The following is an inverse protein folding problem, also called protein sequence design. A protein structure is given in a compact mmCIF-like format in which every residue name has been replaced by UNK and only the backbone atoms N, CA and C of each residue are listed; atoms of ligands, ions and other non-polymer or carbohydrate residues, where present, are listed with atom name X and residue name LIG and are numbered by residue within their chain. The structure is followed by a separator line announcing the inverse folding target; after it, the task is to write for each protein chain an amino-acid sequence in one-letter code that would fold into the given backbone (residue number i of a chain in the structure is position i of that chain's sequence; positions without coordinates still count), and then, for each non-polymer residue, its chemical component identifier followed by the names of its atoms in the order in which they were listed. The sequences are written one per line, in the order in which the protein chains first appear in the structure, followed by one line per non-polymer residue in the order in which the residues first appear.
data_IF_517962466015
#
_entry.id   IF_517962466015
#
_cell.length_a   1.000
_cell.length_b   1.000
_cell.length_c   1.000
_cell.angle_alpha   90.00
_cell.angle_beta   90.00
_cell.angle_gamma   90.00
#
_symmetry.space_group_name_H-M   'P 1'
#
loop_
_entity.id
_entity.type
_entity.pdbx_description
1 polymer ?
#
# COMPACT_ATOMS: atom_id res chain seq x y z
N UNK A 1 4.04 -3.20 3.00
CA UNK A 1 4.16 -4.02 2.18
C UNK A 1 2.70 -4.96 2.25
N UNK A 2 2.43 -5.33 1.07
CA UNK A 2 0.55 -5.83 0.75
C UNK A 2 1.08 -7.27 0.15
N UNK A 3 -0.18 -8.00 0.09
CA UNK A 3 -0.39 -9.41 -0.28
C UNK A 3 0.02 -9.46 -2.14
N UNK A 4 -0.42 -8.56 -2.65
CA UNK A 4 0.29 -8.67 -3.92
C UNK A 4 2.05 -8.95 -3.82
N UNK A 5 2.72 -7.64 -3.46
CA UNK A 5 3.89 -7.37 -3.29
C UNK A 5 4.31 -8.72 -3.09
N UNK A 6 4.03 -9.68 -1.93
CA UNK A 6 4.75 -11.24 -1.60
C UNK A 6 4.32 -12.04 -2.18
N UNK A 7 3.39 -12.05 -3.25
CA UNK A 7 2.92 -13.17 -3.90
C UNK A 7 3.95 -12.60 -5.77
N UNK A 8 4.15 -11.38 -5.60
CA UNK A 8 5.14 -11.44 -6.78
C UNK A 8 6.44 -11.70 -6.52
N UNK A 9 6.76 -11.25 -5.02
CA UNK A 9 8.30 -11.96 -4.27
C UNK A 9 8.77 -12.82 -4.45
N UNK A 10 7.37 -14.02 -4.28
CA UNK A 10 7.85 -15.18 -3.53
C UNK A 10 6.89 -16.64 -3.86
N UNK A 11 5.99 -16.01 -5.02
CA UNK A 11 5.49 -16.57 -6.13
C UNK A 11 3.65 -16.70 -5.02
N UNK A 12 2.76 -16.82 -5.52
CA UNK A 12 1.19 -17.06 -5.48
C UNK A 12 0.91 -18.73 -5.73
N UNK A 13 1.62 -19.31 -6.81
CA UNK A 13 1.33 -20.91 -7.39
C UNK A 13 -0.09 -21.49 -7.02
N UNK A 14 -0.91 -20.54 -7.45
CA UNK A 14 -2.41 -20.82 -7.23
C UNK A 14 -2.97 -21.16 -5.83
N UNK A 15 -2.24 -20.23 -5.09
CA UNK A 15 -2.21 -20.59 -3.33
C UNK A 15 -1.22 -21.64 -2.56
N UNK A 16 -0.11 -21.92 -3.61
CA UNK A 16 0.72 -22.89 -3.65
C UNK A 16 2.06 -22.37 -2.83
N UNK A 17 2.26 -21.20 -3.83
CA UNK A 17 3.89 -20.52 -3.67
C UNK A 17 4.24 -20.15 -2.17
N UNK A 18 5.58 -19.34 -2.35
CA UNK A 18 6.01 -18.72 -1.14
C UNK A 18 5.56 -17.57 -0.75
N UNK A 19 4.84 -17.09 -1.18
CA UNK A 19 3.85 -16.23 -0.93
C UNK A 19 2.78 -16.34 0.00
N UNK A 20 2.23 -17.44 -0.16
CA UNK A 20 1.20 -17.51 0.98
C UNK A 20 1.68 -18.58 1.79
N UNK A 21 3.05 -18.88 1.63
CA UNK A 21 3.18 -19.99 2.94
C UNK A 21 3.72 -18.60 4.08
N UNK A 22 4.83 -17.03 3.74
CA UNK A 22 5.19 -16.47 4.29
C UNK A 22 4.09 -15.78 5.32
N UNK A 23 2.66 -15.83 4.45
CA UNK A 23 1.57 -14.90 5.25
C UNK A 23 0.90 -16.23 6.04
N UNK A 24 0.88 -17.52 5.93
CA UNK A 24 0.65 -18.64 6.88
C UNK A 24 1.18 -17.92 8.53
N UNK A 25 2.68 -18.13 8.14
CA UNK A 25 3.75 -17.58 9.24
C UNK A 25 3.76 -16.32 9.85
N UNK A 26 3.13 -15.36 9.00
CA UNK A 26 2.74 -14.18 9.14
C UNK A 26 1.30 -14.15 10.50
N UNK A 27 0.37 -14.91 9.55
CA UNK A 27 -0.73 -14.90 10.56
C UNK A 27 -0.75 -15.42 11.88
N UNK A 28 0.24 -16.16 12.48
CA UNK A 28 0.35 -16.71 13.67
C UNK A 28 0.08 -15.16 14.34
N UNK A 29 1.17 -14.35 14.42
CA UNK A 29 1.58 -13.07 15.05
C UNK A 29 0.57 -11.97 14.88
N UNK A 30 -0.48 -12.25 13.69
CA UNK A 30 -1.17 -11.20 13.56
C UNK A 30 -2.52 -11.37 14.69
N UNK A 31 -2.44 -10.02 15.27
CA UNK A 31 -3.51 -9.61 16.47
C UNK A 31 -4.81 -9.34 15.21
N UNK A 32 -4.79 -8.25 14.86
CA UNK A 32 -6.00 -8.50 13.64
C UNK A 32 -5.79 -8.08 12.65
N UNK A 33 -6.70 -8.04 11.33
CA UNK A 33 -6.73 -7.76 9.99
C UNK A 33 -7.67 -6.66 9.95
N UNK A 34 -7.34 -5.30 9.48
CA UNK A 34 -8.32 -3.91 9.70
C UNK A 34 -8.83 -3.68 8.26
N UNK A 35 -10.28 -2.57 8.40
CA UNK A 35 -10.67 -2.30 6.96
C UNK A 35 -9.66 -1.23 6.67
N UNK A 36 -8.80 -0.46 7.44
CA UNK A 36 -8.48 0.92 7.27
C UNK A 36 -6.93 -0.04 7.00
N UNK A 37 -6.22 0.69 5.80
CA UNK A 37 -4.80 0.04 5.95
C UNK A 37 -3.87 1.20 6.69
N UNK A 38 -4.52 2.29 7.12
CA UNK A 38 -3.78 2.90 8.19
C UNK A 38 -3.90 2.74 9.73
N UNK A 39 -5.36 2.03 9.40
CA UNK A 39 -5.29 1.27 11.07
C UNK A 39 -4.16 1.04 11.61
N UNK A 40 -3.10 -0.29 11.77
CA UNK A 40 -2.35 -1.06 11.99
C UNK A 40 -1.37 -0.32 12.67
N UNK A 41 -0.94 1.16 11.51
CA UNK A 41 0.51 2.05 12.12
C UNK A 41 -0.32 3.08 13.77
N UNK A 42 -1.85 3.21 13.01
CA UNK A 42 -2.20 4.01 14.56
C UNK A 42 -2.05 3.37 15.52
N UNK A 43 -2.94 2.32 15.91
CA UNK A 43 -2.79 1.31 17.06
C UNK A 43 -1.51 0.96 17.42
N UNK A 44 -0.49 0.81 16.82
CA UNK A 44 1.39 0.73 16.56
C UNK A 44 1.47 1.78 17.67
N UNK A 45 1.38 3.41 17.37
CA UNK A 45 1.72 4.44 17.69
C UNK A 45 0.78 4.75 19.03
N UNK A 46 -0.72 4.21 19.41
CA UNK A 46 -0.78 4.16 20.31
C UNK A 46 -0.39 3.26 21.29
N UNK A 47 0.02 2.43 21.20
CA UNK A 47 0.91 1.01 21.81
C UNK A 47 -0.26 -0.16 22.56
N UNK A 48 -1.04 -0.08 21.28
CA UNK A 48 -1.88 -1.43 21.05
C UNK A 48 -1.87 -2.41 20.34
N UNK A 49 -0.77 -2.54 19.89
CA UNK A 49 0.22 -3.40 19.06
C UNK A 49 1.57 -3.17 19.47
N UNK A 50 2.55 -3.71 18.87
CA UNK A 50 3.69 -3.65 18.95
C UNK A 50 4.06 -3.40 17.63
N UNK A 51 3.65 -4.58 16.72
CA UNK A 51 4.04 -3.82 14.80
C UNK A 51 2.50 -3.78 14.52
N UNK A 52 2.62 -2.82 13.33
CA UNK A 52 1.72 -2.45 12.51
C UNK A 52 2.60 -2.37 11.11
N UNK A 53 1.65 -3.21 9.84
CA UNK A 53 2.29 -3.25 8.52
C UNK A 53 1.09 -1.77 8.03
N UNK A 54 1.51 -0.98 7.08
CA UNK A 54 1.26 0.36 7.01
C UNK A 54 2.27 0.62 5.88
N UNK A 55 1.70 1.77 4.84
CA UNK A 55 2.22 2.67 4.24
C UNK A 55 3.22 3.66 5.13
N UNK A 56 4.64 3.51 4.62
CA UNK A 56 5.71 4.68 4.85
C UNK A 56 4.90 5.81 5.53
N UNK A 57 4.24 7.24 4.16
CA UNK A 57 3.75 8.25 5.12
C UNK A 57 2.84 8.19 6.62
N UNK A 58 2.03 7.25 6.40
CA UNK A 58 1.58 6.88 8.04
C UNK A 58 2.67 6.73 8.65
N UNK A 59 3.06 6.22 8.56
CA UNK A 59 4.44 6.20 10.07
C UNK A 59 5.29 7.20 9.95
N UNK A 60 6.00 7.72 8.71
CA UNK A 60 6.20 9.44 8.92
C UNK A 60 5.49 10.19 9.49
N UNK A 61 4.10 9.99 9.24
CA UNK A 61 3.56 11.27 9.84
C UNK A 61 3.16 11.13 11.59
N UNK A 62 2.77 9.78 12.05
CA UNK A 62 2.50 9.47 13.19
C UNK A 62 4.00 9.43 14.01
N UNK A 63 5.36 9.37 13.42
CA UNK A 63 6.37 9.84 14.19
C UNK A 63 6.93 10.99 14.06
N UNK A 64 6.62 11.84 13.08
CA UNK A 64 6.78 13.56 12.98
C UNK A 64 6.18 14.11 13.96
N UNK A 65 4.63 13.43 14.49
CA UNK A 65 3.62 13.94 15.63
C UNK A 65 4.20 13.22 16.89
N UNK A 66 5.54 12.77 17.06
CA UNK A 66 5.95 12.39 18.60
C UNK A 66 5.89 10.93 18.82
N UNK A 67 4.88 10.17 17.73
CA UNK A 67 4.52 8.66 18.65
C UNK A 67 5.44 8.12 18.73
N UNK A 68 6.11 7.06 19.44
CA UNK A 68 6.81 6.28 20.09
C UNK A 68 7.26 4.90 19.60
N UNK A 69 7.25 5.58 17.91
CA UNK A 69 7.40 4.22 16.49
C UNK A 69 8.76 4.65 16.11
N UNK A 70 9.13 3.28 15.00
CA UNK A 70 10.60 3.04 14.96
C UNK A 70 9.56 3.08 13.04
N UNK A 71 10.47 3.14 11.85
CA UNK A 71 10.05 2.99 10.50
C UNK A 71 11.23 2.11 10.38
N UNK A 72 10.70 0.94 9.89
CA UNK A 72 11.13 -0.38 9.36
C UNK A 72 11.11 -1.16 8.01
N UNK A 73 11.76 -1.04 7.32
CA UNK A 73 11.73 -1.37 5.90
C UNK A 73 12.35 -2.73 5.16
N UNK A 74 11.52 -3.53 5.35
CA UNK A 74 11.96 -4.48 4.79
C UNK A 74 13.32 -5.00 3.70
N UNK A 75 14.16 -5.70 3.63
CA UNK A 75 15.35 -5.66 3.07
C UNK A 75 15.15 -6.48 1.39
N UNK A 76 13.97 -7.27 1.49
CA UNK A 76 14.00 -7.89 0.47
C UNK A 76 13.14 -7.46 -0.64
N UNK A 77 12.65 -6.11 -0.50
CA UNK A 77 11.77 -5.41 -1.16
C UNK A 77 10.76 -4.34 -1.29
N UNK A 78 10.17 -3.49 -1.52
CA UNK A 78 8.99 -2.73 -1.08
C UNK A 78 7.57 -3.26 -2.09
N UNK A 79 6.40 -3.36 -1.40
CA UNK A 79 5.35 -3.38 -2.28
C UNK A 79 4.80 -1.94 -2.15
N UNK A 80 4.61 -1.88 -3.42
CA UNK A 80 3.65 -0.42 -3.90
C UNK A 80 2.30 -0.73 -4.66
N UNK A 81 1.69 0.96 -4.87
CA UNK A 81 0.34 0.54 -5.78
C UNK A 81 0.44 1.91 -6.05
N UNK A 82 -0.25 2.03 -7.48
CA UNK A 82 -0.45 3.01 -8.15
C UNK A 82 -1.72 3.85 -8.16
N UNK A 83 -1.55 4.79 -7.77
CA UNK A 83 -3.05 5.63 -7.49
C UNK A 83 -3.53 5.81 -8.85
N UNK A 84 -4.34 5.84 -9.44
CA UNK A 84 -5.26 5.80 -10.82
C UNK A 84 -6.55 6.40 -10.86
N UNK A 85 -6.67 7.22 -11.86
CA UNK A 85 -8.09 8.00 -12.04
C UNK A 85 -8.64 7.20 -13.53
N UNK A 86 -9.98 7.55 -13.63
CA UNK A 86 -10.47 7.23 -15.34
C UNK A 86 -11.55 8.07 -15.85
N UNK A 87 -12.12 8.24 -16.52
CA UNK A 87 -13.16 9.13 -17.27
C UNK A 87 -14.09 8.21 -17.42
N UNK A 88 -15.03 8.32 -16.62
CA UNK A 88 -16.50 7.33 -17.06
C UNK A 88 -16.95 7.24 -18.25
N UNK A 89 -17.14 6.09 -18.56
CA UNK A 89 -17.68 6.00 -20.30
C UNK A 89 -18.64 6.56 -20.29
N UNK A 90 -19.43 7.30 -20.96
CA UNK A 90 -20.95 7.83 -20.89
C UNK A 90 -20.99 9.44 -20.34
N UNK A 91 -20.35 10.01 -19.44
CA UNK A 91 -20.06 10.84 -18.76
C UNK A 91 -21.21 12.08 -19.94
N UNK A 92 -21.59 13.24 -19.56
CA UNK A 92 -22.13 14.04 -19.48
C UNK A 92 -21.18 15.31 -19.68
N UNK A 93 -20.37 15.03 -18.82
CA UNK A 93 -19.72 16.27 -19.03
C UNK A 93 -18.08 15.95 -19.14
N UNK A 94 -17.53 15.32 -20.88
CA UNK A 94 -16.80 14.95 -21.10
C UNK A 94 -15.27 16.31 -21.03
N UNK A 95 -15.48 17.22 -21.20
CA UNK A 95 -14.77 18.08 -21.60
C UNK A 95 -14.00 18.92 -19.62
N UNK A 96 -14.93 18.42 -19.22
CA UNK A 96 -14.69 18.84 -17.72
C UNK A 96 -13.85 17.62 -17.13
N UNK A 97 -14.36 16.46 -17.26
CA UNK A 97 -13.55 15.42 -17.06
C UNK A 97 -12.33 15.09 -17.58
N UNK A 98 -11.73 15.81 -18.77
CA UNK A 98 -10.91 15.67 -19.59
C UNK A 98 -9.76 16.97 -18.59
N UNK A 99 -10.43 17.72 -18.79
CA UNK A 99 -9.80 19.26 -17.69
C UNK A 99 -9.21 18.78 -16.71
N UNK A 100 -9.90 18.33 -15.82
CA UNK A 100 -9.39 17.70 -14.58
C UNK A 100 -8.28 16.70 -14.55
N UNK A 101 -8.69 15.52 -15.28
CA UNK A 101 -7.70 14.48 -15.62
C UNK A 101 -6.31 14.76 -16.19
N UNK A 102 -6.11 16.31 -17.48
CA UNK A 102 -5.41 16.68 -18.00
C UNK A 102 -4.61 17.23 -16.27
N UNK A 103 -5.30 18.34 -15.26
CA UNK A 103 -4.95 18.83 -14.27
C UNK A 103 -3.98 17.72 -13.31
N UNK A 104 -4.92 16.45 -13.15
CA UNK A 104 -4.20 15.38 -12.05
C UNK A 104 -3.05 15.20 -12.47
N UNK A 105 -3.02 14.75 -13.74
CA UNK A 105 -1.63 14.30 -14.33
C UNK A 105 -0.53 15.47 -14.74
N UNK A 106 -0.94 16.20 -14.00
CA UNK A 106 0.39 17.53 -14.45
C UNK A 106 1.15 17.69 -13.35
N UNK A 107 2.43 18.19 -13.53
CA UNK A 107 3.56 18.81 -12.93
C UNK A 107 3.06 19.20 -11.13
N UNK A 108 1.63 20.17 -11.30
CA UNK A 108 1.36 21.24 -10.53
C UNK A 108 0.60 20.18 -9.15
N UNK A 109 -0.24 18.94 -9.78
CA UNK A 109 -0.92 18.16 -9.11
C UNK A 109 0.28 17.16 -8.13
N UNK A 110 1.24 16.51 -9.32
CA UNK A 110 2.41 15.83 -8.77
C UNK A 110 3.07 16.61 -7.35
N UNK A 111 3.13 17.73 -7.53
CA UNK A 111 4.17 18.79 -6.12
C UNK A 111 2.78 18.74 -5.02
N UNK A 112 1.36 19.07 -5.36
CA UNK A 112 0.61 18.63 -4.00
C UNK A 112 0.52 17.30 -3.60
N UNK A 113 0.11 15.98 -4.22
CA UNK A 113 0.50 14.89 -3.81
C UNK A 113 1.55 14.71 -3.37
N UNK A 114 3.00 15.31 -3.76
CA UNK A 114 4.08 14.88 -2.62
C UNK A 114 4.10 15.40 -1.45
N UNK A 115 3.32 16.30 -1.16
CA UNK A 115 2.91 16.55 0.69
C UNK A 115 2.11 15.23 1.47
N UNK A 116 2.11 14.21 0.21
CA UNK A 116 1.24 13.37 1.39
C UNK A 116 1.53 12.15 0.80
N UNK A 117 2.30 12.19 0.10
CA UNK A 117 2.89 10.60 -0.44
C UNK A 117 4.90 10.99 -1.11
N UNK A 118 4.94 9.73 -0.71
CA UNK A 118 6.86 9.78 -0.49
C UNK A 118 8.00 9.24 -2.39
N UNK A 119 6.39 9.11 -2.75
CA UNK A 119 6.63 9.09 -4.49
C UNK A 119 5.21 9.22 -5.16
N UNK A 120 5.72 9.62 -6.64
CA UNK A 120 4.42 10.58 -6.88
C UNK A 120 4.93 9.80 -8.49
N UNK A 121 3.78 9.84 -9.78
CA UNK A 121 3.85 9.07 -10.91
C UNK A 121 4.91 10.08 -11.43
N UNK A 122 5.35 11.00 -11.26
CA UNK A 122 6.42 12.20 -12.30
C UNK A 122 7.94 11.94 -11.52
N UNK A 123 9.07 11.00 -11.74
CA UNK A 123 10.28 11.27 -10.93
C UNK A 123 10.59 12.27 -10.57
N UNK A 124 11.11 12.48 -9.44
CA UNK A 124 11.71 14.01 -8.68
C UNK A 124 10.80 14.90 -8.40
N UNK A 125 9.86 14.62 -7.65
CA UNK A 125 9.14 15.79 -7.63
C UNK A 125 8.56 16.03 -6.13
N UNK A 126 8.30 14.59 -5.85
CA UNK A 126 7.75 14.36 -4.19
C UNK A 126 9.30 14.73 -3.48
N UNK A 127 8.90 15.38 -2.55
CA UNK A 127 9.85 15.75 -1.27
C UNK A 127 10.93 14.74 -0.48
N UNK A 128 11.49 15.16 0.02
CA UNK A 128 12.22 14.20 0.83
C UNK A 128 11.53 14.48 1.96
N UNK A 129 11.50 12.91 2.96
CA UNK A 129 10.26 13.17 4.00
C UNK A 129 11.74 12.54 5.01
N UNK A 130 11.60 13.49 5.82
CA UNK A 130 12.68 13.33 6.96
C UNK A 130 12.74 11.76 7.68
N UNK A 131 11.99 10.62 7.60
CA UNK A 131 11.81 9.23 8.04
C UNK A 131 11.70 8.37 7.53
N UNK A 132 12.15 8.89 6.03
CA UNK A 132 11.88 7.95 4.42
C UNK A 132 13.44 8.06 4.00
N UNK A 133 13.83 6.73 3.94
CA UNK A 133 15.39 6.90 3.72
C UNK A 133 15.75 7.36 1.74
N UNK A 134 16.28 8.15 2.03
CA UNK A 134 16.86 8.23 0.23
C UNK A 134 16.34 7.58 -0.82
N UNK A 135 16.84 6.00 0.05
CA UNK A 135 16.80 4.97 -1.46
C UNK A 135 15.73 4.41 -1.17
N UNK A 136 14.86 4.44 -0.87
CA UNK A 136 13.23 4.47 -0.76
C UNK A 136 12.54 4.13 -2.49
N UNK A 137 12.85 4.66 -3.13
CA UNK A 137 12.31 4.33 -4.41
C UNK A 137 13.28 3.11 -5.39
N UNK A 138 14.20 2.78 -4.92
CA UNK A 138 15.28 1.59 -5.84
C UNK A 138 14.89 0.50 -4.99
N UNK A 139 14.56 0.41 -3.60
CA UNK A 139 13.68 -0.92 -2.65
C UNK A 139 12.44 -1.22 -3.32
N UNK A 140 12.06 -0.37 -4.49
CA UNK A 140 10.37 -0.71 -4.83
C UNK A 140 10.73 -2.48 -5.49
N UNK A 141 9.61 -2.93 -5.50
CA UNK A 141 9.73 -4.00 -6.18
C UNK A 141 9.23 -3.67 -7.57
N UNK A 142 9.57 -4.39 -8.58
CA UNK A 142 8.97 -4.79 -9.89
C UNK A 142 7.20 -5.52 -9.79
N UNK A 143 6.33 -4.34 -9.81
CA UNK A 143 5.13 -4.83 -9.79
C UNK A 143 4.24 -4.89 -11.20
N UNK A 144 3.66 -6.59 -11.11
CA UNK A 144 2.44 -6.61 -12.35
C UNK A 144 1.33 -6.42 -12.04
N UNK A 145 0.60 -5.52 -12.65
CA UNK A 145 -0.57 -4.68 -12.25
C UNK A 145 -1.94 -5.59 -12.78
N UNK A 146 -1.06 -6.42 -14.02
CA UNK A 146 -2.37 -6.81 -15.06
C UNK A 146 -2.55 -8.00 -14.44
N UNK A 147 -1.57 -8.83 -13.77
CA UNK A 147 -1.71 -9.92 -12.79
C UNK A 147 -2.31 -10.06 -11.75
N UNK A 148 -2.04 -8.76 -10.89
CA UNK A 148 -2.67 -8.71 -9.53
C UNK A 148 -4.30 -8.10 -10.00
N UNK A 149 -4.13 -7.67 -11.32
CA UNK A 149 -6.21 -7.21 -11.82
C UNK A 149 -6.39 -8.68 -12.04
N UNK A 150 -5.82 -9.67 -12.81
CA UNK A 150 -7.06 -10.97 -13.42
C UNK A 150 -7.07 -11.64 -12.43
N UNK A 151 -5.95 -12.03 -11.26
CA UNK A 151 -6.11 -13.00 -10.29
C UNK A 151 -7.11 -12.52 -9.15
N UNK A 152 -7.47 -11.17 -8.92
CA UNK A 152 -7.66 -10.52 -8.04
C UNK A 152 -8.61 -11.22 -6.71
N UNK A 153 -9.66 -11.66 -7.61
CA UNK A 153 -10.89 -12.54 -6.89
C UNK A 153 -10.62 -14.00 -6.15
N UNK A 154 -9.48 -14.26 -7.22
CA UNK A 154 -8.94 -15.43 -6.50
C UNK A 154 -8.25 -15.67 -5.27
N UNK A 155 -7.44 -14.39 -5.62
CA UNK A 155 -6.46 -13.93 -4.39
C UNK A 155 -7.19 -13.83 -2.93
N UNK A 156 -8.16 -13.00 -3.08
CA UNK A 156 -9.15 -12.59 -2.24
C UNK A 156 -9.74 -13.54 -1.34
N UNK A 157 -10.11 -14.52 -2.84
CA UNK A 157 -10.78 -15.47 -1.70
C UNK A 157 -10.17 -16.43 -1.29
N UNK A 158 -8.97 -16.80 -1.92
CA UNK A 158 -7.85 -17.73 -1.04
C UNK A 158 -7.90 -16.90 0.08
N UNK A 159 -7.28 -15.91 -0.09
CA UNK A 159 -6.81 -15.28 1.60
C UNK A 159 -7.87 -14.78 2.71
N UNK A 160 -9.55 -14.77 2.23
CA UNK A 160 -10.29 -14.67 2.71
C UNK A 160 -10.55 -16.16 3.89
N UNK A 161 -10.65 -17.18 2.66
CA UNK A 161 -10.72 -18.72 3.60
C UNK A 161 -9.43 -18.75 4.73
N UNK A 162 -8.09 -18.10 4.14
CA UNK A 162 -6.95 -18.48 5.38
C UNK A 162 -6.84 -17.81 6.98
N UNK A 163 -7.78 -16.30 6.47
CA UNK A 163 -7.45 -15.25 7.19
C UNK A 163 -8.74 -14.52 8.09
N UNK A 164 -9.63 -14.20 6.98
CA UNK A 164 -10.65 -13.95 7.70
C UNK A 164 -11.22 -14.09 9.17
N UNK A 165 -11.35 -14.98 9.63
CA UNK A 165 -11.30 -15.59 11.45
C UNK A 165 -10.24 -14.21 12.22
N UNK A 166 -9.68 -13.53 11.75
CA UNK A 166 -8.70 -12.85 12.48
C UNK A 166 -9.35 -10.64 12.22
N UNK A 167 -10.27 -10.95 10.96
CA UNK A 167 -10.61 -9.61 10.37
C UNK A 167 -11.51 -8.76 11.64
N UNK A 168 -11.39 -7.60 11.73
CA UNK A 168 -12.61 -6.68 12.26
C UNK A 168 -13.76 -7.28 11.83
N UNK A 169 -14.65 -6.99 12.68
CA UNK A 169 -16.69 -7.12 12.57
C UNK A 169 -16.62 -5.87 11.38
N UNK A 170 -17.56 -6.33 10.30
CA UNK A 170 -17.98 -5.23 9.76
C UNK A 170 -19.05 -4.27 10.37
N UNK A 171 -19.14 -3.01 10.54
CA UNK A 171 -20.05 -2.29 11.15
C UNK A 171 -21.17 -2.04 9.99
#
# INVERSE_FOLDING_TARGET
FDVAAWLQLWGDDNGKGGGWKYMDALHENIGQYTHSGSKPCNMAAAGEYVAGISFEYRGHTNKAKGAPIELVFPKEGLGWDLEGFAIYKGTKKLDAAKKLADWASSKDAMLLYGKNFAITAQPGVAPKLANIPADYESRLIKMNFEQSAVNRERILAEWSKRYDAKSEARK
#
